data_IF_872272757936
#
_entry.id   IF_872272757936
#
_cell.length_a   1.000
_cell.length_b   1.000
_cell.length_c   1.000
_cell.angle_alpha   90.00
_cell.angle_beta   90.00
_cell.angle_gamma   90.00
#
_symmetry.space_group_name_H-M   'P 1'
#
loop_
_entity.id
_entity.type
_entity.pdbx_description
1 polymer ?
#
# COMPACT_ATOMS: atom_id res chain seq x y z
N UNK A 1 2.40 -4.45 -8.18
CA UNK A 1 3.78 -4.13 -7.61
C UNK A 1 5.24 -4.48 -7.50
N UNK A 2 5.80 -3.70 -8.06
CA UNK A 2 7.05 -4.60 -8.38
C UNK A 2 7.50 -5.82 -9.30
N UNK A 3 6.51 -6.60 -9.90
CA UNK A 3 5.94 -7.67 -10.55
C UNK A 3 7.68 -8.55 -11.02
N UNK A 4 7.60 -7.10 -12.00
CA UNK A 4 8.96 -8.08 -12.90
C UNK A 4 10.17 -7.65 -12.21
N UNK A 5 10.26 -6.81 -11.73
CA UNK A 5 11.56 -6.39 -10.45
C UNK A 5 11.75 -7.93 -9.94
N UNK A 6 10.76 -8.15 -9.16
CA UNK A 6 10.62 -9.01 -7.98
C UNK A 6 10.95 -10.63 -8.28
N UNK A 7 10.32 -10.91 -9.89
CA UNK A 7 10.73 -12.02 -10.58
C UNK A 7 12.16 -12.19 -10.84
N UNK A 8 12.86 -11.18 -11.82
CA UNK A 8 14.41 -11.35 -12.31
C UNK A 8 15.21 -11.04 -10.98
N UNK A 9 14.91 -10.53 -10.34
CA UNK A 9 15.57 -10.68 -8.93
C UNK A 9 15.60 -12.12 -8.52
N UNK A 10 14.67 -12.91 -7.93
CA UNK A 10 14.27 -14.06 -7.80
C UNK A 10 15.02 -14.77 -8.72
N UNK A 11 15.25 -14.94 -9.97
CA UNK A 11 15.40 -15.75 -10.94
C UNK A 11 17.26 -15.42 -10.57
N UNK A 12 17.73 -14.18 -10.40
CA UNK A 12 19.61 -14.24 -10.06
C UNK A 12 19.61 -14.93 -8.91
N UNK A 13 18.88 -15.07 -7.46
CA UNK A 13 19.42 -15.65 -6.63
C UNK A 13 18.79 -17.11 -6.60
N UNK A 14 17.85 -17.67 -7.20
CA UNK A 14 17.90 -18.56 -7.57
C UNK A 14 19.03 -19.28 -7.76
N UNK A 15 20.23 -19.18 -8.72
CA UNK A 15 21.28 -19.28 -9.09
C UNK A 15 22.45 -19.42 -7.88
N UNK A 16 22.57 -18.35 -7.06
CA UNK A 16 23.06 -18.70 -5.81
C UNK A 16 22.83 -19.57 -5.03
N UNK A 17 21.17 -19.94 -4.63
CA UNK A 17 20.80 -21.33 -3.60
C UNK A 17 21.33 -22.45 -4.45
N UNK A 18 21.47 -22.51 -5.65
CA UNK A 18 21.61 -24.05 -6.52
C UNK A 18 23.04 -24.42 -6.03
N UNK A 19 24.01 -23.43 -5.65
CA UNK A 19 25.74 -23.67 -5.30
C UNK A 19 25.64 -23.77 -4.16
N UNK A 20 26.10 -25.22 -3.17
CA UNK A 20 26.32 -25.12 -1.92
C UNK A 20 27.40 -24.30 -1.18
N UNK A 21 28.51 -24.03 -2.30
CA UNK A 21 29.70 -22.92 -1.91
C UNK A 21 29.59 -22.00 -2.73
N UNK A 22 29.86 -20.81 -2.28
CA UNK A 22 29.91 -19.82 -3.47
C UNK A 22 31.63 -19.00 -3.70
N UNK A 23 31.95 -18.62 -5.05
CA UNK A 23 33.22 -18.23 -5.10
C UNK A 23 32.96 -16.58 -5.60
N UNK A 24 34.08 -15.83 -5.24
CA UNK A 24 33.73 -14.37 -5.98
C UNK A 24 33.40 -14.43 -7.03
N UNK A 25 33.82 -15.05 -8.02
CA UNK A 25 33.46 -15.04 -9.74
C UNK A 25 32.24 -15.34 -9.22
N UNK A 26 31.28 -16.01 -8.76
CA UNK A 26 29.86 -16.86 -8.40
C UNK A 26 28.99 -15.41 -8.06
N UNK A 27 29.73 -15.00 -6.69
CA UNK A 27 29.10 -13.40 -6.65
C UNK A 27 28.83 -12.54 -7.47
N UNK A 28 30.25 -11.94 -8.56
CA UNK A 28 30.11 -11.14 -9.32
C UNK A 28 28.98 -11.49 -10.41
N UNK A 29 29.05 -12.28 -11.19
CA UNK A 29 28.20 -12.93 -11.85
C UNK A 29 26.80 -12.70 -11.61
N UNK A 30 26.78 -13.07 -10.50
CA UNK A 30 25.24 -13.01 -10.10
C UNK A 30 24.62 -11.72 -9.66
N UNK A 31 25.61 -10.57 -9.42
CA UNK A 31 25.34 -9.21 -9.08
C UNK A 31 25.51 -8.40 -10.47
N UNK A 32 25.88 -9.11 -11.52
CA UNK A 32 25.95 -8.33 -12.83
C UNK A 32 24.44 -8.67 -13.94
N UNK A 33 23.45 -10.14 -12.54
CA UNK A 33 22.43 -10.10 -13.24
C UNK A 33 21.43 -9.39 -12.47
N UNK A 34 21.41 -9.12 -11.17
CA UNK A 34 20.97 -7.99 -10.50
C UNK A 34 20.96 -6.27 -10.91
N UNK A 35 22.24 -6.00 -11.51
CA UNK A 35 22.39 -5.39 -12.14
C UNK A 35 21.71 -4.65 -13.51
N UNK A 36 21.77 -5.92 -14.32
CA UNK A 36 20.74 -5.62 -14.94
C UNK A 36 19.01 -5.99 -15.03
N UNK A 37 18.68 -6.57 -13.88
CA UNK A 37 17.17 -6.55 -13.56
C UNK A 37 16.76 -5.24 -13.06
N UNK A 38 18.16 -4.26 -12.40
CA UNK A 38 17.58 -3.26 -11.49
C UNK A 38 17.52 -1.95 -12.76
N UNK A 39 18.16 -1.97 -13.90
CA UNK A 39 18.49 -1.49 -15.07
C UNK A 39 17.37 -1.58 -15.77
N UNK A 40 16.95 -2.60 -16.31
CA UNK A 40 15.38 -3.08 -17.02
C UNK A 40 14.44 -2.47 -15.95
N UNK A 41 14.15 -2.25 -14.77
CA UNK A 41 13.22 -2.02 -13.74
C UNK A 41 13.40 -0.08 -13.73
N UNK A 42 14.20 0.21 -14.66
CA UNK A 42 14.13 1.54 -15.31
C UNK A 42 14.70 2.30 -13.75
N UNK A 43 15.89 1.91 -12.88
CA UNK A 43 16.06 2.58 -11.73
C UNK A 43 17.42 3.42 -12.43
N UNK A 44 17.66 4.25 -11.89
CA UNK A 44 18.65 5.60 -12.44
C UNK A 44 20.11 4.35 -12.20
N UNK A 45 20.57 4.98 -12.98
CA UNK A 45 22.54 4.33 -13.27
C UNK A 45 23.08 4.59 -12.32
N UNK A 46 23.47 5.52 -11.84
CA UNK A 46 24.12 6.33 -10.51
C UNK A 46 23.77 5.50 -9.29
N UNK A 47 22.56 4.91 -9.13
CA UNK A 47 21.56 4.17 -7.68
C UNK A 47 22.59 2.61 -7.80
N UNK A 48 22.11 2.35 -9.63
CA UNK A 48 22.51 0.78 -9.95
C UNK A 48 23.89 0.54 -9.62
N UNK A 49 24.78 1.59 -9.85
CA UNK A 49 26.32 1.43 -9.99
C UNK A 49 26.69 1.64 -8.44
N UNK A 50 25.81 2.42 -7.55
CA UNK A 50 26.65 2.63 -6.25
C UNK A 50 25.95 1.28 -5.64
N UNK A 51 24.98 1.00 -5.93
CA UNK A 51 24.17 0.01 -5.07
C UNK A 51 25.06 -1.74 -5.06
N UNK A 52 25.08 -2.14 -6.52
CA UNK A 52 25.92 -3.26 -7.29
C UNK A 52 27.40 -3.23 -7.00
N UNK A 53 28.13 -2.08 -6.61
CA UNK A 53 29.14 -1.74 -5.61
C UNK A 53 29.51 -2.36 -4.75
N UNK A 54 28.44 -1.05 -3.47
CA UNK A 54 28.46 -1.40 -2.09
C UNK A 54 28.46 -3.36 -1.69
N UNK A 55 27.05 -3.36 -2.90
CA UNK A 55 26.43 -5.27 -2.28
C UNK A 55 27.93 -6.54 -2.59
N UNK A 56 28.40 -5.99 -4.02
CA UNK A 56 29.31 -6.71 -4.33
C UNK A 56 30.49 -7.00 -3.16
N UNK A 57 31.10 -5.82 -2.58
CA UNK A 57 32.17 -5.46 -1.76
C UNK A 57 31.79 -6.36 -0.22
N UNK A 58 30.48 -6.20 -0.13
CA UNK A 58 30.23 -6.89 1.12
C UNK A 58 29.71 -8.19 1.08
N UNK A 59 29.36 -8.81 -0.03
CA UNK A 59 28.83 -10.28 -0.64
C UNK A 59 30.45 -10.83 -0.75
N UNK A 60 31.99 -10.55 -1.13
CA UNK A 60 32.89 -11.36 -1.38
C UNK A 60 33.66 -11.38 0.05
N UNK A 61 33.28 -11.14 1.09
CA UNK A 61 34.21 -10.81 2.29
C UNK A 61 34.08 -12.59 2.45
N UNK A 62 35.28 -12.84 3.49
CA UNK A 62 35.72 -13.91 3.53
C UNK A 62 33.79 -14.78 4.50
N UNK A 63 33.90 -13.82 5.47
CA UNK A 63 32.69 -14.05 6.42
C UNK A 63 31.72 -14.94 5.37
N UNK A 64 31.31 -14.63 4.59
CA UNK A 64 30.17 -14.81 3.58
C UNK A 64 30.09 -15.43 2.60
N UNK A 65 31.62 -15.86 2.29
CA UNK A 65 31.52 -16.99 1.27
C UNK A 65 32.05 -18.12 1.78
N UNK A 66 32.82 -18.13 3.83
CA UNK A 66 32.62 -19.33 4.53
C UNK A 66 31.59 -19.80 5.27
N UNK A 67 30.39 -19.07 5.16
CA UNK A 67 28.97 -19.08 5.29
C UNK A 67 28.72 -20.75 5.08
N UNK A 68 28.12 -21.00 6.73
CA UNK A 68 27.18 -22.06 6.11
C UNK A 68 26.22 -22.50 5.05
N UNK A 69 25.80 -21.09 4.73
CA UNK A 69 24.34 -20.48 4.00
C UNK A 69 24.89 -19.34 3.77
N UNK A 70 25.67 -19.32 2.31
CA UNK A 70 26.07 -17.95 1.79
C UNK A 70 25.53 -17.17 1.16
N UNK A 71 24.17 -17.77 0.26
CA UNK A 71 23.43 -17.30 -0.65
C UNK A 71 22.18 -16.52 -0.16
N UNK A 72 22.11 -17.04 1.53
CA UNK A 72 21.19 -15.95 2.48
C UNK A 72 21.50 -15.00 2.86
N UNK A 73 23.26 -15.24 3.30
CA UNK A 73 23.94 -13.75 3.74
C UNK A 73 23.89 -12.78 1.97
N UNK A 74 23.95 -13.44 1.30
CA UNK A 74 23.40 -12.06 0.31
C UNK A 74 22.47 -11.93 -0.26
N UNK A 75 21.61 -12.62 -0.28
CA UNK A 75 20.16 -11.68 0.32
C UNK A 75 19.81 -10.79 1.24
N UNK A 76 20.05 -10.96 2.42
CA UNK A 76 20.37 -10.43 3.48
C UNK A 76 21.06 -9.26 3.27
N UNK A 77 22.01 -9.15 2.02
CA UNK A 77 23.08 -7.97 2.17
C UNK A 77 22.48 -7.23 1.01
N UNK A 78 21.91 -7.64 0.23
CA UNK A 78 20.99 -7.03 -1.05
C UNK A 78 19.61 -6.31 0.05
N UNK A 79 19.09 -7.30 0.37
CA UNK A 79 18.04 -6.75 1.62
C UNK A 79 17.98 -5.39 2.23
N UNK A 80 19.40 -5.70 2.55
CA UNK A 80 19.87 -4.29 4.29
C UNK A 80 20.23 -3.32 3.23
N UNK A 81 21.09 -3.24 1.84
CA UNK A 81 21.58 -2.45 1.05
C UNK A 81 20.08 -1.60 -0.02
N UNK A 82 19.16 -2.32 0.12
CA UNK A 82 18.09 -1.86 -0.54
C UNK A 82 17.23 -0.85 0.23
N UNK A 83 16.81 -1.51 1.43
CA UNK A 83 16.47 -0.70 2.65
C UNK A 83 17.16 0.63 2.73
N UNK A 84 18.54 0.38 2.76
CA UNK A 84 19.28 2.25 3.28
C UNK A 84 19.24 2.51 1.82
N UNK A 85 18.82 2.33 0.44
CA UNK A 85 18.87 3.32 -0.48
C UNK A 85 17.43 3.76 -0.50
N UNK A 86 16.68 2.99 0.07
CA UNK A 86 14.87 4.02 0.72
C UNK A 86 14.62 4.46 1.40
N UNK A 87 15.91 4.59 2.21
CA UNK A 87 15.74 5.48 3.43
C UNK A 87 16.02 5.30 4.60
N UNK A 88 16.14 3.48 5.06
CA UNK A 88 16.11 2.90 6.02
C UNK A 88 15.40 2.40 6.87
N UNK A 89 14.95 4.06 7.60
CA UNK A 89 13.53 3.91 8.41
C UNK A 89 12.67 4.35 7.84
N UNK A 90 11.04 4.63 8.14
CA UNK A 90 10.18 5.34 7.65
C UNK A 90 10.37 7.03 7.87
N UNK A 91 9.48 7.59 6.88
CA UNK A 91 9.76 9.16 7.54
C UNK A 91 8.49 9.61 7.55
N UNK A 92 8.01 10.07 8.98
CA UNK A 92 6.83 10.72 9.37
C UNK A 92 6.54 12.20 8.81
N UNK A 93 5.04 12.40 9.12
CA UNK A 93 4.75 13.72 8.52
C UNK A 93 5.19 14.77 9.34
N UNK A 94 5.70 15.50 9.26
CA UNK A 94 6.07 16.67 10.44
C UNK A 94 4.90 17.58 11.04
N UNK A 95 4.86 17.36 12.25
CA UNK A 95 3.25 18.48 12.48
C UNK A 95 4.07 19.66 13.31
N UNK A 96 3.47 20.59 13.04
CA UNK A 96 3.90 21.77 13.69
C UNK A 96 3.27 22.17 15.31
N UNK A 97 3.90 22.42 15.76
CA UNK A 97 4.19 22.64 17.58
C UNK A 97 3.00 24.02 17.36
N UNK A 98 2.95 24.80 16.30
CA UNK A 98 1.25 25.61 16.69
C UNK A 98 0.75 25.44 15.42
N UNK A 99 -0.46 24.83 15.72
CA UNK A 99 -1.40 24.68 14.79
C UNK A 99 -1.90 25.93 13.98
N UNK A 100 -2.42 25.87 12.18
CA UNK A 100 -2.08 24.20 11.56
C UNK A 100 -1.27 23.55 11.11
N UNK A 101 -0.70 22.70 11.07
CA UNK A 101 0.09 22.22 10.37
C UNK A 101 -0.26 22.24 8.65
N UNK A 102 0.60 22.99 8.19
CA UNK A 102 0.27 23.28 6.67
C UNK A 102 1.01 22.49 5.80
N UNK A 103 0.24 21.60 4.92
CA UNK A 103 1.00 20.66 3.95
C UNK A 103 0.59 21.32 2.94
N UNK A 104 1.70 21.53 2.01
CA UNK A 104 1.21 22.04 0.31
C UNK A 104 1.86 20.94 -0.40
N UNK A 105 0.73 20.76 -1.62
CA UNK A 105 0.92 19.65 -2.30
C UNK A 105 1.46 20.28 -4.21
N UNK A 106 2.37 19.25 -4.12
CA UNK A 106 3.04 20.43 -5.11
C UNK A 106 2.70 18.82 -6.27
N UNK A 107 3.41 19.16 -8.03
CA UNK A 107 3.59 18.13 -8.70
C UNK A 107 2.98 18.36 -10.02
N UNK A 108 3.07 18.12 -11.24
CA UNK A 108 2.60 17.52 -12.23
C UNK A 108 1.05 17.65 -12.05
N UNK A 109 0.78 18.06 -13.87
CA UNK A 109 -0.70 17.42 -13.93
C UNK A 109 -1.08 15.90 -14.10
N UNK A 110 -1.87 15.50 -13.30
CA UNK A 110 -2.45 13.90 -13.38
C UNK A 110 -1.63 12.90 -12.49
N UNK A 111 -0.72 13.53 -11.31
CA UNK A 111 0.25 13.05 -10.06
C UNK A 111 -0.46 12.67 -9.14
N UNK A 112 -1.70 13.23 -9.26
CA UNK A 112 -2.63 12.71 -7.84
C UNK A 112 -2.94 13.49 -6.92
N UNK A 113 -2.19 15.02 -7.09
CA UNK A 113 -2.43 15.78 -5.96
C UNK A 113 -3.69 15.58 -5.56
N UNK A 114 -4.34 16.48 -6.17
CA UNK A 114 -6.09 16.41 -5.49
C UNK A 114 -6.72 15.36 -4.37
N UNK A 115 -6.61 14.19 -5.18
CA UNK A 115 -6.78 12.74 -4.62
C UNK A 115 -5.91 12.47 -3.42
N UNK A 116 -4.70 12.51 -3.38
CA UNK A 116 -3.92 12.21 -2.27
C UNK A 116 -3.88 13.47 -0.92
N UNK A 117 -4.33 14.81 -1.39
CA UNK A 117 -4.76 15.60 -0.48
C UNK A 117 -5.63 15.21 0.40
N UNK A 118 -7.08 14.91 -0.55
CA UNK A 118 -8.20 14.38 0.39
C UNK A 118 -7.65 13.12 0.75
N UNK A 119 -7.00 12.01 0.75
CA UNK A 119 -6.66 10.72 1.01
C UNK A 119 -5.88 10.67 2.52
N UNK A 120 -4.94 11.91 2.41
CA UNK A 120 -4.41 12.69 3.11
C UNK A 120 -5.43 13.02 4.87
N UNK A 121 -5.58 14.30 4.01
CA UNK A 121 -6.98 14.79 5.07
C UNK A 121 -7.96 12.66 5.83
N UNK A 122 -8.15 12.22 4.95
CA UNK A 122 -9.04 11.29 5.83
C UNK A 122 -8.02 10.50 6.50
N UNK A 123 -6.77 10.26 6.22
CA UNK A 123 -6.21 9.43 7.22
C UNK A 123 -5.29 10.16 8.39
N UNK A 124 -5.53 11.31 8.74
CA UNK A 124 -5.38 12.21 9.48
C UNK A 124 -6.83 12.64 10.51
N UNK A 125 -7.85 13.14 9.65
CA UNK A 125 -9.20 12.46 10.58
C UNK A 125 -9.34 11.52 11.47
N UNK A 126 -9.21 10.41 10.71
CA UNK A 126 -9.45 9.03 11.56
C UNK A 126 -8.56 8.71 12.53
N UNK A 127 -7.20 9.81 12.98
CA UNK A 127 -6.21 9.93 13.97
C UNK A 127 -7.04 11.56 14.62
N UNK A 128 -8.07 11.61 15.08
CA UNK A 128 -8.11 12.76 15.77
C UNK A 128 -8.08 13.84 15.40
N UNK A 129 -7.01 14.22 14.16
CA UNK A 129 -6.75 15.24 13.64
C UNK A 129 -8.19 16.32 13.10
N UNK A 130 -8.58 18.04 12.43
CA UNK A 130 -9.43 18.46 12.04
C UNK A 130 -8.48 19.12 10.93
N UNK A 131 -8.83 18.28 9.61
CA UNK A 131 -7.84 19.11 8.46
C UNK A 131 -9.05 20.03 7.99
N UNK A 132 -8.38 20.43 7.21
CA UNK A 132 -8.97 21.83 6.07
C UNK A 132 -8.34 21.19 4.83
N UNK A 133 -9.37 20.79 3.23
CA UNK A 133 -8.64 21.39 2.45
C UNK A 133 -8.78 22.76 2.16
N UNK A 134 -7.65 23.56 0.86
CA UNK A 134 -7.82 24.34 0.18
C UNK A 134 -7.64 24.22 -1.53
N UNK A 135 -8.24 24.95 -2.02
CA UNK A 135 -8.46 24.48 -3.29
C UNK A 135 -7.82 25.92 -4.23
N UNK A 136 -6.23 25.57 -4.59
CA UNK A 136 -5.70 26.78 -4.96
C UNK A 136 -5.21 26.16 -6.76
N UNK A 137 -5.78 24.84 -7.30
CA UNK A 137 -6.06 24.68 -8.95
C UNK A 137 -7.02 25.22 -9.46
N UNK A 138 -6.90 26.69 -9.55
CA UNK A 138 -7.82 27.62 -10.34
C UNK A 138 -8.13 27.87 -11.77
N UNK A 139 -7.47 27.12 -12.17
CA UNK A 139 -6.99 26.83 -13.58
C UNK A 139 -8.12 25.94 -14.55
N UNK A 140 -8.91 25.16 -13.15
CA UNK A 140 -9.39 23.65 -13.76
C UNK A 140 -10.69 24.17 -12.93
N UNK A 141 -11.58 24.47 -13.46
CA UNK A 141 -12.78 24.05 -12.49
C UNK A 141 -13.59 23.08 -12.10
N UNK A 142 -13.01 21.73 -12.98
CA UNK A 142 -13.03 20.49 -12.72
C UNK A 142 -12.40 19.94 -11.29
N UNK A 143 -11.43 20.49 -11.34
CA UNK A 143 -10.41 20.20 -10.07
C UNK A 143 -10.69 20.50 -8.98
N UNK A 144 -11.27 22.53 -8.62
CA UNK A 144 -12.14 22.38 -7.46
C UNK A 144 -13.20 21.86 -6.84
N UNK A 145 -14.32 21.60 -8.13
CA UNK A 145 -15.25 20.85 -7.74
C UNK A 145 -15.23 19.32 -7.40
N UNK A 146 -13.96 18.64 -7.86
CA UNK A 146 -13.63 17.41 -7.54
C UNK A 146 -13.19 17.25 -5.97
N UNK A 147 -12.75 18.34 -5.76
CA UNK A 147 -11.79 18.36 -4.46
C UNK A 147 -13.12 18.71 -3.42
N UNK A 148 -13.83 19.76 -3.68
CA UNK A 148 -15.11 19.71 -3.01
C UNK A 148 -16.12 17.85 -2.79
N UNK A 149 -16.39 17.26 -3.47
CA UNK A 149 -16.95 16.09 -3.84
C UNK A 149 -16.16 15.22 -2.94
N UNK A 150 -14.76 14.95 -2.83
CA UNK A 150 -13.70 14.66 -2.27
C UNK A 150 -14.24 14.57 -0.46
N UNK A 151 -14.34 16.05 -0.18
CA UNK A 151 -14.03 16.22 0.94
C UNK A 151 -15.67 16.25 1.38
N UNK A 152 -16.31 16.39 0.74
CA UNK A 152 -17.95 16.17 1.37
C UNK A 152 -17.99 14.58 1.46
N UNK A 153 -17.43 13.56 0.68
CA UNK A 153 -17.45 12.46 0.78
C UNK A 153 -16.58 11.69 2.26
N UNK A 154 -15.68 12.11 2.57
CA UNK A 154 -14.75 12.23 3.69
C UNK A 154 -15.44 13.15 4.88
N UNK A 155 -16.18 13.69 4.69
CA UNK A 155 -17.03 15.18 5.92
C UNK A 155 -15.75 15.70 6.27
N UNK A 156 -14.82 16.30 5.36
CA UNK A 156 -13.95 17.22 5.46
C UNK A 156 -14.29 18.42 4.93
N UNK A 157 -14.03 19.64 5.38
CA UNK A 157 -14.34 21.25 5.08
C UNK A 157 -13.48 21.58 3.67
N UNK A 158 -14.13 21.83 2.80
CA UNK A 158 -13.06 22.70 1.87
C UNK A 158 -13.49 24.05 0.74
N UNK A 159 -12.11 24.76 1.37
CA UNK A 159 -11.88 26.10 1.40
C UNK A 159 -12.38 26.65 0.20
N UNK A 160 -12.59 27.23 -0.62
CA UNK A 160 -12.52 27.84 -2.69
C UNK A 160 -12.74 29.38 -2.14
N UNK A 161 -12.56 29.83 -3.30
CA UNK A 161 -12.96 31.36 -3.63
C UNK A 161 -13.32 31.70 -4.99
N UNK A 162 -13.98 30.23 -5.76
CA UNK A 162 -13.90 30.18 -7.25
C UNK A 162 -12.54 30.22 -8.22
N UNK A 163 -12.73 30.46 -9.32
CA UNK A 163 -11.13 30.67 -10.50
C UNK A 163 -11.09 31.99 -10.73
N UNK A 164 -11.95 33.65 -10.04
CA UNK A 164 -11.29 34.61 -10.11
C UNK A 164 -10.11 35.12 -9.32
N UNK A 165 -9.90 34.65 -8.10
CA UNK A 165 -8.85 34.90 -7.46
C UNK A 165 -7.91 34.27 -7.13
N UNK A 166 -6.72 35.02 -6.90
CA UNK A 166 -4.79 34.19 -7.13
C UNK A 166 -4.78 32.88 -6.51
N UNK A 167 -4.56 32.21 -6.67
CA UNK A 167 -3.98 30.69 -5.87
C UNK A 167 -3.78 31.21 -4.37
N UNK A 168 -2.60 32.51 -4.51
CA UNK A 168 -1.59 32.83 -3.23
C UNK A 168 -2.80 33.66 -2.27
N UNK A 169 -3.73 34.47 -2.95
CA UNK A 169 -4.79 34.63 -1.95
C UNK A 169 -5.86 33.88 -1.40
N UNK A 170 -5.83 32.78 -1.88
CA UNK A 170 -6.75 31.80 -1.63
C UNK A 170 -6.04 30.76 -0.69
N UNK A 171 -5.02 30.60 -0.80
CA UNK A 171 -3.61 30.13 -0.15
C UNK A 171 -4.12 30.64 1.33
N UNK A 172 -3.17 32.16 1.46
CA UNK A 172 -3.67 33.40 2.42
C UNK A 172 -5.12 32.98 3.36
N UNK A 173 -5.95 33.11 2.99
CA UNK A 173 -7.27 33.38 3.11
C UNK A 173 -7.80 31.99 3.82
N UNK A 174 -7.69 30.98 3.31
CA UNK A 174 -7.63 29.33 3.65
C UNK A 174 -7.05 29.24 4.96
N UNK A 175 -5.79 29.99 4.98
CA UNK A 175 -4.76 29.72 6.69
C UNK A 175 -5.61 29.97 7.60
N UNK A 176 -6.49 31.95 7.27
CA UNK A 176 -7.09 32.23 8.20
C UNK A 176 -8.22 31.53 8.69
N UNK A 177 -9.02 30.89 7.29
CA UNK A 177 -10.08 29.91 7.91
C UNK A 177 -9.76 28.93 8.65
N UNK A 178 -8.66 28.33 8.30
CA UNK A 178 -8.65 26.96 9.26
C UNK A 178 -8.24 27.66 10.61
N UNK A 179 -7.43 28.87 10.71
CA UNK A 179 -7.34 29.32 12.53
C UNK A 179 -8.74 29.62 12.90
N UNK A 180 -9.31 30.54 12.35
CA UNK A 180 -10.43 30.70 13.01
C UNK A 180 -11.91 29.55 13.06
N UNK A 181 -11.39 28.90 12.40
CA UNK A 181 -12.29 27.25 12.69
C UNK A 181 -11.76 25.98 13.44
N UNK A 182 -10.74 26.61 13.49
CA UNK A 182 -9.98 25.27 14.71
C UNK A 182 -9.44 24.42 14.09
N UNK A 183 -9.24 24.21 13.06
CA UNK A 183 -8.55 23.12 12.15
C UNK A 183 -7.18 23.19 12.19
N UNK A 184 -6.18 22.12 12.95
CA UNK A 184 -5.20 21.47 13.50
C UNK A 184 -3.98 21.10 12.01
N UNK A 185 -4.79 20.89 11.01
CA UNK A 185 -4.28 20.71 9.55
C UNK A 185 -4.70 21.45 8.68
N UNK A 186 -4.12 21.86 7.33
CA UNK A 186 -4.37 22.24 6.14
C UNK A 186 -4.02 21.43 4.63
N UNK A 187 -4.11 21.59 4.55
CA UNK A 187 -3.77 20.69 2.79
C UNK A 187 -4.03 21.70 1.75
N UNK A 188 -3.16 22.36 0.85
CA UNK A 188 -2.94 23.36 0.01
C UNK A 188 -3.01 22.46 -1.30
N UNK A 189 -4.16 22.04 -1.95
CA UNK A 189 -4.39 21.44 -2.85
C UNK A 189 -3.91 22.39 -4.42
N UNK A 190 -2.63 22.09 -4.95
CA UNK A 190 -1.95 23.73 -5.91
C UNK A 190 -2.08 23.02 -7.47
N UNK A 191 -2.32 24.10 -8.35
CA UNK A 191 -2.20 23.90 -9.48
C UNK A 191 -1.25 22.56 -10.40
N UNK A 192 -1.21 22.10 -11.05
CA UNK A 192 0.05 21.37 -11.87
C UNK A 192 -0.28 21.67 -13.44
N UNK A 193 1.01 21.69 -14.06
CA UNK A 193 1.43 21.74 -15.58
C UNK A 193 1.62 20.43 -15.80
N UNK A 194 1.48 19.91 -17.39
CA UNK A 194 1.86 18.90 -18.04
C UNK A 194 3.49 18.96 -17.83
N UNK A 195 4.06 20.39 -18.05
CA UNK A 195 5.54 20.37 -18.03
C UNK A 195 5.98 21.40 -17.02
N UNK A 196 7.07 21.09 -16.04
CA UNK A 196 7.79 22.51 -15.29
C UNK A 196 7.79 23.34 -16.05
N UNK A 197 7.52 24.61 -16.03
CA UNK A 197 7.53 26.28 -16.22
C UNK A 197 7.99 26.95 -15.46
N UNK A 198 8.56 28.05 -15.51
CA UNK A 198 8.94 29.57 -14.57
C UNK A 198 7.48 29.91 -14.21
N UNK A 199 6.47 30.34 -14.95
CA UNK A 199 5.38 30.59 -14.32
C UNK A 199 4.20 29.69 -13.41
N UNK A 200 4.46 28.36 -13.14
CA UNK A 200 4.37 26.88 -12.31
C UNK A 200 5.37 27.53 -11.36
N UNK A 201 6.65 27.41 -11.38
CA UNK A 201 7.77 27.27 -10.40
C UNK A 201 7.35 28.75 -9.42
N UNK A 202 6.66 29.94 -10.35
CA UNK A 202 6.90 31.08 -9.26
C UNK A 202 5.51 30.89 -8.73
N UNK A 203 4.38 30.60 -9.34
CA UNK A 203 3.26 30.38 -8.47
C UNK A 203 3.52 29.94 -7.06
N UNK A 204 4.18 28.24 -7.18
CA UNK A 204 4.17 27.73 -6.20
C UNK A 204 5.26 28.35 -5.05
N UNK A 205 6.38 28.94 -5.54
CA UNK A 205 6.90 29.72 -4.52
C UNK A 205 6.50 30.90 -4.36
N UNK A 206 5.51 31.72 -4.60
CA UNK A 206 4.41 32.37 -3.82
C UNK A 206 3.76 32.07 -2.81
N UNK A 207 3.24 30.93 -3.62
CA UNK A 207 2.12 30.03 -2.34
C UNK A 207 3.38 29.79 -0.85
N UNK A 208 4.06 29.45 -1.30
CA UNK A 208 5.24 28.96 -0.39
C UNK A 208 5.90 29.98 0.80
N UNK A 209 6.06 31.46 0.01
CA UNK A 209 6.28 32.00 0.77
C UNK A 209 5.44 32.79 1.74
N UNK A 210 4.32 32.58 1.15
CA UNK A 210 3.16 33.60 2.06
C UNK A 210 2.10 32.86 3.14
N UNK A 211 2.49 31.56 2.47
CA UNK A 211 1.98 30.04 3.60
C UNK A 211 3.14 29.75 4.65
N UNK A 212 4.57 29.90 4.44
CA UNK A 212 5.45 29.16 4.97
C UNK A 212 4.90 27.95 5.24
N UNK A 213 4.75 26.56 4.40
CA UNK A 213 4.30 25.53 5.05
C UNK A 213 5.46 24.62 5.79
N UNK A 214 4.50 23.58 6.83
CA UNK A 214 5.26 22.93 7.68
C UNK A 214 5.90 21.63 6.78
N UNK A 215 5.32 21.58 5.40
CA UNK A 215 5.42 19.87 4.55
C UNK A 215 5.35 20.55 3.08
N UNK A 216 5.99 20.23 2.33
CA UNK A 216 6.11 20.38 0.99
C UNK A 216 5.59 19.23 0.30
N UNK A 217 4.76 18.35 0.19
CA UNK A 217 5.34 17.08 -0.45
C UNK A 217 4.54 17.12 -1.84
N UNK A 218 5.99 16.63 -2.63
CA UNK A 218 5.78 16.32 -4.36
C UNK A 218 4.72 15.04 -4.83
N UNK A 219 4.10 14.79 -5.31
CA UNK A 219 3.00 14.09 -5.65
C UNK A 219 4.00 13.74 -7.02
N UNK A 220 4.32 12.44 -6.90
CA UNK A 220 5.01 11.52 -8.04
C UNK A 220 3.99 10.36 -8.85
N UNK A 221 4.06 10.09 -10.11
CA UNK A 221 3.41 8.64 -10.29
C UNK A 221 4.87 8.20 -10.65
N UNK A 222 4.60 7.30 -10.21
CA UNK A 222 5.41 5.89 -10.14
C UNK A 222 5.89 5.36 -11.50
N UNK A 223 4.29 5.30 -11.94
CA UNK A 223 4.60 4.68 -14.01
C UNK A 223 5.18 5.06 -14.79
N UNK A 224 5.78 6.69 -14.51
CA UNK A 224 6.60 7.26 -15.61
C UNK A 224 8.09 7.14 -15.45
N UNK A 225 8.69 6.19 -14.73
CA UNK A 225 9.88 5.58 -14.28
C UNK A 225 11.01 6.29 -13.83
N UNK A 226 12.19 6.61 -15.14
CA UNK A 226 12.84 7.70 -14.36
C UNK A 226 12.58 9.15 -14.60
N UNK A 227 11.24 9.38 -15.66
CA UNK A 227 11.02 10.76 -15.39
C UNK A 227 10.29 11.38 -14.09
N UNK A 228 9.65 10.50 -13.92
CA UNK A 228 9.53 10.77 -12.09
C UNK A 228 10.78 11.27 -11.18
N UNK A 229 11.86 10.92 -11.53
CA UNK A 229 13.23 11.12 -10.15
C UNK A 229 13.77 12.76 -11.02
N UNK A 230 13.61 12.96 -12.62
CA UNK A 230 14.00 14.21 -12.86
C UNK A 230 13.55 15.18 -12.44
N UNK A 231 11.66 14.99 -12.58
CA UNK A 231 11.05 16.17 -11.84
C UNK A 231 11.01 16.24 -10.37
N UNK A 232 11.40 14.74 -9.68
CA UNK A 232 11.57 15.82 -8.01
C UNK A 232 12.99 16.11 -8.01
N UNK A 233 13.89 15.94 -8.77
CA UNK A 233 15.08 16.85 -8.88
C UNK A 233 14.96 18.20 -9.28
N UNK A 234 14.13 18.46 -9.70
CA UNK A 234 13.76 19.58 -10.39
C UNK A 234 12.71 20.59 -9.51
N UNK A 235 11.63 19.78 -9.02
CA UNK A 235 10.98 20.72 -7.58
C UNK A 235 11.66 20.85 -6.33
N UNK A 236 12.73 19.52 -5.98
CA UNK A 236 13.49 20.06 -5.09
C UNK A 236 14.68 20.99 -5.16
N UNK A 237 15.00 21.19 -6.23
CA UNK A 237 15.70 22.29 -6.67
C UNK A 237 15.31 23.93 -6.44
N UNK A 238 14.23 23.72 -7.07
CA UNK A 238 13.05 25.26 -6.80
C UNK A 238 12.57 25.13 -5.87
N UNK A 239 11.92 24.09 -4.58
CA UNK A 239 11.11 24.52 -3.72
C UNK A 239 11.45 23.83 -2.57
N UNK A 240 12.72 23.46 -2.34
CA UNK A 240 13.38 22.29 -1.52
C UNK A 240 12.14 21.70 -0.82
N UNK A 241 11.73 20.70 -1.05
CA UNK A 241 10.68 19.74 -0.62
C UNK A 241 11.00 18.62 0.19
N UNK A 242 9.86 18.78 0.83
CA UNK A 242 10.32 17.67 2.22
C UNK A 242 10.26 16.39 2.36
N UNK A 243 9.44 16.46 1.45
CA UNK A 243 9.06 14.85 1.08
C UNK A 243 8.59 14.47 -0.16
N UNK A 244 8.23 12.90 -0.58
CA UNK A 244 7.63 12.52 -1.85
C UNK A 244 6.41 11.61 -1.30
N UNK A 245 5.63 11.77 -2.38
CA UNK A 245 3.91 10.75 -2.41
C UNK A 245 4.45 9.64 -3.80
N UNK A 246 4.98 8.89 -3.91
CA UNK A 246 4.20 7.88 -4.73
C UNK A 246 3.04 7.40 -5.19
N UNK A 247 2.33 7.83 -6.14
CA UNK A 247 1.04 7.71 -6.73
C UNK A 247 1.54 6.40 -7.65
N UNK A 248 -0.08 5.77 -8.07
CA UNK A 248 -0.37 4.35 -9.00
C UNK A 248 0.51 3.69 -8.22
N UNK A 249 1.51 3.21 -7.48
CA UNK A 249 2.74 1.86 -7.19
C UNK A 249 1.72 0.84 -7.58
N UNK A 250 0.43 0.54 -6.82
CA UNK A 250 -0.48 -0.74 -7.34
C UNK A 250 -0.37 -0.84 -9.14
N UNK A 251 -0.28 0.12 -9.94
CA UNK A 251 0.10 -0.50 -11.51
C UNK A 251 1.91 -0.55 -11.38
N UNK A 252 3.10 -0.22 -11.22
CA UNK A 252 4.01 -0.02 -10.89
C UNK A 252 4.77 -1.65 -11.04
N UNK A 253 5.26 -1.56 -12.35
CA UNK A 253 5.59 -3.46 -12.07
C UNK A 253 7.34 -3.26 -11.96
N UNK A 254 7.83 -1.84 -12.07
CA UNK A 254 9.44 -1.88 -12.74
C UNK A 254 10.19 -1.69 -10.98
N UNK A 255 9.43 -0.24 -10.68
CA UNK A 255 9.44 0.33 -9.11
C UNK A 255 10.68 1.11 -9.34
N UNK A 256 11.54 1.29 -10.22
CA UNK A 256 12.76 2.18 -10.63
C UNK A 256 12.97 3.58 -9.81
N UNK A 257 11.11 4.13 -10.18
CA UNK A 257 11.26 5.94 -9.31
C UNK A 257 11.57 5.79 -7.68
N UNK A 258 10.60 4.56 -7.31
CA UNK A 258 10.52 4.20 -5.83
C UNK A 258 12.32 3.89 -5.38
N UNK A 259 13.26 3.33 -5.43
CA UNK A 259 14.64 3.37 -5.85
C UNK A 259 15.56 4.08 -6.08
N UNK A 260 15.11 5.41 -7.05
CA UNK A 260 15.89 6.21 -7.01
C UNK A 260 15.65 7.53 -6.64
N UNK A 261 14.33 8.19 -6.74
CA UNK A 261 14.14 9.12 -5.79
C UNK A 261 14.70 9.76 -4.70
N UNK A 262 14.61 8.90 -3.61
CA UNK A 262 15.77 9.73 -2.39
C UNK A 262 17.17 9.73 -2.58
N UNK A 263 17.82 8.63 -3.56
CA UNK A 263 19.14 9.23 -3.78
C UNK A 263 19.28 10.29 -4.57
N UNK A 264 18.56 10.65 -5.32
CA UNK A 264 18.88 11.69 -6.25
C UNK A 264 18.49 13.15 -5.64
N UNK A 265 17.33 13.15 -4.92
CA UNK A 265 16.94 14.04 -4.05
C UNK A 265 17.15 14.41 -3.07
N UNK A 266 17.85 13.60 -2.29
CA UNK A 266 18.00 13.12 -0.94
C UNK A 266 16.68 13.26 0.10
N UNK A 267 15.69 13.50 -0.69
CA UNK A 267 14.30 13.53 0.56
C UNK A 267 13.38 12.40 0.21
N UNK A 268 12.67 11.91 1.86
CA UNK A 268 12.25 11.01 1.92
C UNK A 268 11.08 10.60 1.24
N UNK A 269 10.62 9.49 0.46
CA UNK A 269 9.09 8.90 0.47
C UNK A 269 8.98 8.59 1.60
N UNK A 270 7.45 9.68 1.82
CA UNK A 270 6.57 9.57 3.00
C UNK A 270 5.44 8.66 2.76
N UNK A 271 4.76 8.48 1.90
CA UNK A 271 3.44 8.06 1.59
C UNK A 271 3.82 7.02 0.67
N UNK A 272 2.28 6.30 -0.09
CA UNK A 272 2.58 5.53 -1.08
C UNK A 272 1.04 5.53 -1.57
N UNK A 273 0.65 5.57 -2.47
CA UNK A 273 -0.88 5.56 -3.25
C UNK A 273 -1.11 4.53 -4.07
N UNK A 274 -1.71 3.39 -3.44
CA UNK A 274 -2.18 2.12 -3.52
C UNK A 274 -3.32 1.69 -4.40
N UNK A 275 -3.83 2.35 -5.21
CA UNK A 275 -5.11 2.10 -5.58
C UNK A 275 -5.79 3.60 -5.74
N UNK A 276 -7.21 3.11 -6.47
CA UNK A 276 -8.42 4.68 -6.48
C UNK A 276 -8.44 4.87 -4.99
N UNK A 277 -9.29 4.33 -4.15
CA UNK A 277 -10.26 4.71 -2.97
C UNK A 277 -9.16 5.33 -2.32
N UNK A 278 -10.07 5.75 -1.30
CA UNK A 278 -9.95 7.45 -0.36
C UNK A 278 -8.58 6.16 1.09
N UNK A 279 -8.96 5.14 1.04
CA UNK A 279 -8.10 4.48 1.83
C UNK A 279 -6.86 3.90 1.14
N UNK A 280 -6.88 4.04 0.37
CA UNK A 280 -5.93 3.43 -0.53
C UNK A 280 -4.54 4.46 -1.06
N UNK A 281 -3.99 4.58 0.23
CA UNK A 281 -2.70 5.84 1.01
C UNK A 281 -2.07 4.75 1.87
N UNK A 282 -0.74 4.31 1.93
CA UNK A 282 -0.11 3.93 3.08
C UNK A 282 1.54 4.88 3.70
N UNK A 283 1.61 4.59 4.54
CA UNK A 283 3.04 5.33 4.75
C UNK A 283 3.89 4.60 3.73
N UNK A 284 5.13 5.26 3.68
CA UNK A 284 6.60 4.30 3.21
C UNK A 284 7.38 3.52 3.70
N UNK A 285 7.33 2.73 4.29
CA UNK A 285 8.40 1.69 5.02
C UNK A 285 9.39 1.11 4.33
N UNK A 286 10.63 1.56 4.21
CA UNK A 286 11.63 1.05 3.23
C UNK A 286 11.90 -0.42 3.60
N UNK A 287 12.07 -0.83 4.45
CA UNK A 287 12.25 -2.29 5.43
C UNK A 287 11.31 -3.02 4.64
N UNK A 288 10.26 -2.79 4.57
CA UNK A 288 8.87 -3.58 4.04
C UNK A 288 9.13 -3.65 2.50
N UNK A 289 9.33 -2.15 1.73
CA UNK A 289 9.32 -2.35 0.08
C UNK A 289 10.62 -2.80 -0.53
N UNK A 290 11.53 -3.34 0.67
CA UNK A 290 12.78 -3.89 0.31
C UNK A 290 12.18 -5.48 0.23
N UNK A 291 11.86 -6.04 1.14
CA UNK A 291 11.03 -7.51 1.31
C UNK A 291 9.93 -7.30 0.14
N UNK A 292 9.00 -6.48 -0.53
CA UNK A 292 8.00 -6.70 -1.31
C UNK A 292 9.08 -6.66 -2.63
N UNK A 293 10.04 -5.97 -2.71
CA UNK A 293 10.89 -6.42 -4.51
C UNK A 293 11.84 -7.45 -4.13
N UNK A 294 12.13 -7.75 -3.04
CA UNK A 294 12.79 -9.04 -3.02
C UNK A 294 11.68 -10.55 -2.95
N UNK A 295 10.51 -10.46 -3.26
CA UNK A 295 9.77 -11.22 -3.19
C UNK A 295 9.58 -12.09 -1.66
N UNK A 296 9.82 -11.85 -1.04
CA UNK A 296 10.02 -12.18 0.82
C UNK A 296 8.31 -11.94 1.24
N UNK A 297 7.15 -11.18 0.83
CA UNK A 297 6.25 -10.85 1.19
C UNK A 297 6.87 -9.89 2.06
N UNK A 298 5.20 -9.34 2.32
CA UNK A 298 5.12 -8.50 3.64
C UNK A 298 4.23 -8.45 4.96
N UNK A 299 4.34 -9.29 5.71
CA UNK A 299 3.59 -9.92 6.60
C UNK A 299 3.47 -8.73 7.61
N UNK A 300 4.40 -8.08 7.68
CA UNK A 300 4.26 -6.98 8.72
C UNK A 300 2.92 -5.89 8.48
N UNK A 301 2.73 -5.51 7.24
CA UNK A 301 1.36 -5.38 6.34
C UNK A 301 0.37 -5.86 6.80
N UNK A 302 0.43 -7.16 6.03
CA UNK A 302 -0.61 -7.79 6.35
C UNK A 302 -1.13 -8.28 7.81
N UNK A 303 -0.64 -7.93 8.86
CA UNK A 303 -0.89 -8.41 10.36
C UNK A 303 -1.71 -7.11 10.70
N UNK A 304 -0.86 -5.37 10.42
CA UNK A 304 -1.34 -4.42 10.91
C UNK A 304 -3.15 -4.03 10.24
N UNK A 305 -3.07 -4.49 8.75
CA UNK A 305 -4.38 -5.00 8.02
C UNK A 305 -5.43 -5.47 8.33
N UNK A 306 -4.88 -7.18 9.45
CA UNK A 306 -5.89 -7.46 9.98
C UNK A 306 -6.09 -7.02 11.36
N UNK A 307 -5.29 -6.46 11.76
CA UNK A 307 -5.85 -5.90 13.11
C UNK A 307 -6.56 -4.82 13.20
N UNK A 308 -6.30 -3.97 12.18
CA UNK A 308 -7.07 -2.92 11.88
C UNK A 308 -8.53 -2.77 10.83
N UNK A 309 -8.71 -4.53 10.50
CA UNK A 309 -10.34 -4.98 10.37
C UNK A 309 -10.65 -5.82 11.08
N UNK A 310 -10.24 -6.00 12.21
CA UNK A 310 -10.71 -6.84 13.58
C UNK A 310 -10.94 -5.65 14.81
N UNK A 311 -12.03 -5.42 15.01
CA UNK A 311 -12.03 -5.63 16.02
C UNK A 311 -11.53 -6.34 17.07
N UNK A 312 -11.29 -6.70 18.33
CA UNK A 312 -10.54 -7.26 19.79
C UNK A 312 -12.33 -7.89 20.19
N UNK A 313 -13.44 -7.04 20.39
CA UNK A 313 -14.87 -7.74 20.86
C UNK A 313 -15.13 -8.91 19.62
N UNK A 314 -15.12 -8.79 18.16
CA UNK A 314 -15.67 -9.11 17.34
C UNK A 314 -14.47 -10.80 17.34
N UNK A 315 -13.29 -10.21 17.37
CA UNK A 315 -12.43 -11.76 17.06
C UNK A 315 -12.58 -12.36 18.51
N UNK A 316 -12.76 -11.78 19.84
CA UNK A 316 -12.92 -12.70 20.79
C UNK A 316 -14.55 -13.53 20.67
N UNK A 317 -15.52 -12.86 19.92
CA UNK A 317 -16.74 -13.57 19.75
C UNK A 317 -17.10 -14.63 18.81
N UNK A 318 -16.26 -14.57 17.77
CA UNK A 318 -15.25 -15.52 16.89
C UNK A 318 -15.13 -16.37 17.08
N UNK A 319 -13.79 -16.50 17.77
CA UNK A 319 -13.30 -17.52 18.97
C UNK A 319 -14.71 -18.12 19.94
N UNK A 320 -15.14 -17.41 20.80
CA UNK A 320 -16.46 -18.43 21.17
C UNK A 320 -16.96 -19.13 20.40
N UNK A 321 -17.93 -18.28 19.44
CA UNK A 321 -18.59 -19.15 18.36
C UNK A 321 -17.88 -20.14 18.07
N UNK A 322 -16.84 -20.46 17.35
CA UNK A 322 -15.88 -21.12 16.93
C UNK A 322 -15.80 -22.57 18.76
N UNK A 323 -15.46 -22.21 19.35
CA UNK A 323 -15.47 -23.15 20.78
C UNK A 323 -16.84 -23.80 20.53
N UNK A 324 -18.30 -23.31 20.62
CA UNK A 324 -19.44 -23.43 21.20
C UNK A 324 -20.16 -24.33 19.76
N UNK A 325 -19.10 -24.14 18.77
CA UNK A 325 -19.61 -24.85 17.45
C UNK A 325 -20.85 -24.29 16.39
N UNK A 326 -20.80 -23.02 17.15
CA UNK A 326 -21.98 -22.15 16.62
C UNK A 326 -21.79 -21.41 15.36
N UNK A 327 -20.57 -20.90 14.34
CA UNK A 327 -19.95 -20.84 13.48
C UNK A 327 -21.20 -21.08 12.06
N UNK A 328 -22.19 -20.11 12.01
CA UNK A 328 -22.99 -20.25 10.70
C UNK A 328 -22.39 -19.36 8.96
N UNK A 329 -23.49 -19.64 8.35
CA UNK A 329 -23.22 -18.69 7.15
C UNK A 329 -23.36 -17.37 7.75
N UNK A 330 -24.00 -16.79 8.34
CA UNK A 330 -24.09 -15.03 8.63
C UNK A 330 -22.50 -14.81 9.06
N UNK A 331 -21.73 -15.84 10.15
CA UNK A 331 -20.47 -15.32 10.33
C UNK A 331 -19.56 -15.47 9.70
N UNK A 332 -19.32 -16.56 7.97
CA UNK A 332 -19.53 -16.46 7.29
C UNK A 332 -19.35 -15.60 6.39
N UNK A 333 -20.25 -14.56 6.11
CA UNK A 333 -20.28 -13.99 5.36
C UNK A 333 -19.65 -12.57 6.08
N UNK A 334 -20.03 -12.58 7.26
CA UNK A 334 -19.29 -11.30 7.95
C UNK A 334 -17.60 -11.57 7.68
N UNK A 335 -17.18 -12.67 7.62
CA UNK A 335 -15.66 -13.10 7.38
C UNK A 335 -15.20 -12.39 5.81
N UNK A 336 -15.89 -12.43 4.89
CA UNK A 336 -15.71 -12.27 4.09
C UNK A 336 -15.75 -10.81 3.40
N UNK A 337 -16.78 -10.14 4.53
CA UNK A 337 -16.86 -8.28 4.44
C UNK A 337 -15.32 -7.98 4.69
N UNK A 338 -15.06 -8.54 5.92
CA UNK A 338 -13.92 -8.39 6.51
C UNK A 338 -12.46 -8.45 5.66
N UNK A 339 -12.66 -9.30 5.01
CA UNK A 339 -11.22 -9.49 3.90
C UNK A 339 -11.29 -8.68 2.88
N UNK A 340 -12.68 -8.59 2.72
CA UNK A 340 -12.63 -6.87 1.39
C UNK A 340 -12.42 -6.14 1.84
N UNK A 341 -12.29 -5.67 3.15
CA UNK A 341 -12.35 -4.35 3.69
C UNK A 341 -10.59 -4.02 4.18
N UNK A 342 -9.94 -5.39 4.07
CA UNK A 342 -8.67 -5.53 4.24
C UNK A 342 -7.65 -4.99 3.02
N UNK A 343 -8.33 -5.36 1.55
CA UNK A 343 -7.71 -4.77 0.27
C UNK A 343 -8.26 -5.59 -0.17
N UNK A 344 -7.76 -5.50 -1.57
CA UNK A 344 -8.00 -6.62 -2.96
C UNK A 344 -7.28 -7.98 -2.64
N UNK A 345 -7.83 -9.51 -2.65
CA UNK A 345 -7.29 -10.55 -2.90
C UNK A 345 -5.89 -10.80 -3.81
N UNK A 346 -5.86 -9.99 -4.29
CA UNK A 346 -4.78 -9.90 -5.23
C UNK A 346 -3.22 -9.34 -4.15
N UNK A 347 -4.09 -8.10 -3.69
CA UNK A 347 -2.77 -7.18 -2.38
C UNK A 347 -2.77 -8.11 -1.27
N UNK A 348 -3.92 -8.74 -1.05
CA UNK A 348 -3.31 -9.63 0.70
C UNK A 348 -2.66 -10.56 0.07
N UNK A 349 -3.10 -11.64 -1.17
CA UNK A 349 -1.90 -13.02 -1.26
C UNK A 349 -0.03 -12.31 -2.00
N UNK A 350 -0.54 -10.92 -2.21
CA UNK A 350 0.77 -10.25 -2.96
C UNK A 350 1.59 -10.10 -1.85
N UNK A 351 0.59 -9.99 -0.49
CA UNK A 351 2.08 -9.60 1.25
C UNK A 351 2.34 -10.86 1.39
N UNK A 352 1.63 -12.36 0.96
CA UNK A 352 2.30 -13.45 1.70
C UNK A 352 3.47 -14.04 1.27
N UNK A 353 4.60 -14.33 1.78
CA UNK A 353 5.91 -14.93 1.83
C UNK A 353 5.59 -15.97 0.63
N UNK A 354 6.68 -16.22 -0.82
CA UNK A 354 6.42 -17.04 -1.51
C UNK A 354 5.52 -17.36 -2.57
N UNK A 355 4.40 -16.27 -2.25
CA UNK A 355 3.05 -16.02 -3.77
C UNK A 355 4.14 -15.16 -4.71
N UNK A 356 4.16 -15.55 -5.65
CA UNK A 356 4.62 -15.03 -7.08
C UNK A 356 3.34 -13.67 -7.54
N UNK A 357 3.51 -12.98 -7.90
CA UNK A 357 2.88 -12.13 -8.47
C UNK A 357 1.97 -12.20 -9.53
N UNK A 358 3.28 -12.66 -10.39
CA UNK A 358 3.36 -12.95 -11.41
C UNK A 358 2.40 -14.17 -11.61
N UNK A 359 2.18 -15.21 -11.38
CA UNK A 359 1.54 -16.24 -11.14
C UNK A 359 -0.02 -16.28 -10.61
N UNK A 360 -0.34 -14.92 -9.79
CA UNK A 360 -1.68 -14.40 -9.46
C UNK A 360 -2.10 -13.47 -10.37
N UNK A 361 -1.60 -13.19 -11.19
CA UNK A 361 -1.90 -12.36 -12.38
C UNK A 361 -2.76 -13.43 -13.91
N UNK A 362 -2.41 -14.63 -13.94
CA UNK A 362 -3.07 -15.58 -14.50
C UNK A 362 -3.87 -16.32 -13.67
N UNK A 363 -3.91 -16.37 -12.24
CA UNK A 363 -4.97 -16.65 -11.63
C UNK A 363 -5.94 -15.88 -11.99
N UNK A 364 -6.75 -15.98 -12.43
CA UNK A 364 -7.80 -15.09 -12.86
C UNK A 364 -8.95 -15.25 -11.02
N UNK A 365 -8.57 -14.23 -10.22
CA UNK A 365 -9.33 -14.53 -8.89
C UNK A 365 -11.09 -13.95 -9.37
N UNK A 366 -11.56 -14.64 -9.92
CA UNK A 366 -12.89 -14.45 -10.09
C UNK A 366 -14.07 -13.92 -8.90
N UNK A 367 -13.16 -12.20 -9.29
CA UNK A 367 -14.31 -11.36 -8.13
C UNK A 367 -15.85 -11.88 -8.00
N UNK A 368 -15.96 -11.96 -9.25
CA UNK A 368 -17.40 -12.46 -8.92
C UNK A 368 -18.05 -13.96 -8.83
N UNK A 369 -16.81 -14.83 -8.31
CA UNK A 369 -17.53 -15.58 -6.97
C UNK A 369 -17.63 -14.88 -5.63
N UNK A 370 -16.96 -14.33 -5.66
CA UNK A 370 -17.56 -13.66 -4.09
C UNK A 370 -18.62 -13.17 -4.44
N UNK A 371 -19.19 -12.23 -4.95
CA UNK A 371 -20.20 -11.70 -5.33
C UNK A 371 -21.09 -12.77 -5.27
N UNK A 372 -21.52 -13.71 -6.18
CA UNK A 372 -22.09 -14.76 -6.48
C UNK A 372 -21.87 -15.84 -4.75
N UNK A 373 -20.77 -16.07 -4.19
CA UNK A 373 -21.13 -16.78 -3.10
C UNK A 373 -22.02 -16.30 -2.15
N UNK A 374 -21.99 -14.35 -1.67
CA UNK A 374 -22.75 -13.26 -0.67
C UNK A 374 -23.95 -13.34 -1.52
N UNK A 375 -24.60 -13.41 -2.32
CA UNK A 375 -25.45 -13.58 -3.45
C UNK A 375 -26.28 -15.03 -3.02
N UNK A 376 -25.87 -15.78 -3.14
CA UNK A 376 -26.46 -17.49 -2.48
C UNK A 376 -26.69 -17.13 -1.08
N UNK A 377 -25.94 -16.87 -0.48
CA UNK A 377 -26.31 -17.01 1.24
C UNK A 377 -27.50 -15.60 1.72
N UNK A 378 -27.26 -14.91 0.83
CA UNK A 378 -28.60 -13.93 1.27
C UNK A 378 -29.60 -13.90 0.40
N UNK A 379 -29.84 -14.98 -0.51
CA UNK A 379 -30.86 -16.10 -0.66
C UNK A 379 -31.62 -16.63 -0.35
N UNK A 380 -30.77 -16.80 0.88
CA UNK A 380 -31.42 -18.02 2.08
C UNK A 380 -32.05 -16.98 3.57
N UNK A 381 -33.09 -17.75 3.89
CA UNK A 381 -33.91 -17.33 4.96
C UNK A 381 -32.28 -17.74 6.45
N UNK A 382 -32.78 -16.56 7.37
CA UNK A 382 -31.84 -17.00 8.31
C UNK A 382 -32.58 -17.83 9.31
N UNK A 383 -33.05 -18.94 8.90
CA UNK A 383 -33.03 -20.14 9.50
C UNK A 383 -32.14 -21.34 8.86
N UNK A 384 -32.08 -21.04 7.53
CA UNK A 384 -31.02 -21.65 6.88
C UNK A 384 -29.63 -21.40 6.69
N UNK A 385 -29.47 -20.00 7.34
CA UNK A 385 -28.26 -19.38 6.97
C UNK A 385 -27.55 -20.10 8.91
N UNK A 386 -28.27 -20.26 9.68
CA UNK A 386 -27.95 -20.31 10.84
C UNK A 386 -27.79 -22.32 10.75
N UNK A 387 -28.85 -22.90 10.15
CA UNK A 387 -28.68 -24.61 10.27
C UNK A 387 -28.46 -24.82 8.99
N UNK A 388 -27.48 -24.73 7.83
CA UNK A 388 -27.61 -25.29 6.35
C UNK A 388 -27.76 -26.89 6.53
N UNK A 389 -27.83 -27.55 7.02
CA UNK A 389 -28.34 -29.02 7.44
C UNK A 389 -29.78 -29.58 6.78
N UNK A 390 -30.58 -28.57 7.36
CA UNK A 390 -31.94 -28.11 6.57
C UNK A 390 -32.04 -28.12 4.86
N UNK A 391 -31.04 -28.13 4.26
CA UNK A 391 -31.17 -27.47 3.19
C UNK A 391 -31.07 -28.57 1.69
N UNK A 392 -32.26 -29.09 1.54
CA UNK A 392 -32.95 -30.47 0.76
C UNK A 392 -32.72 -29.45 -0.77
N UNK A 393 -33.04 -30.29 -1.58
CA UNK A 393 -32.98 -30.19 -2.91
C UNK A 393 -33.71 -28.97 -3.28
N UNK A 394 -35.49 -29.49 -2.95
CA UNK A 394 -36.23 -27.88 -3.47
C UNK A 394 -35.41 -26.57 -3.01
N UNK A 395 -34.92 -26.18 -1.44
CA UNK A 395 -34.58 -25.53 -1.02
C UNK A 395 -33.31 -24.88 -1.73
N UNK A 396 -32.09 -25.57 -2.15
CA UNK A 396 -31.40 -25.52 -3.12
C UNK A 396 -31.71 -25.04 -4.32
N UNK A 397 -32.67 -25.40 -5.10
CA UNK A 397 -33.57 -25.05 -5.89
C UNK A 397 -34.05 -23.80 -6.33
N UNK A 398 -34.49 -23.29 -5.14
CA UNK A 398 -35.18 -21.54 -4.69
C UNK A 398 -34.08 -20.80 -4.90
N UNK A 399 -32.74 -21.05 -3.74
CA UNK A 399 -31.81 -20.28 -3.89
C UNK A 399 -30.78 -19.92 -4.99
N UNK A 400 -31.00 -21.28 -5.36
CA UNK A 400 -29.96 -21.20 -6.77
C UNK A 400 -30.91 -20.18 -7.69
N UNK A 401 -32.41 -20.39 -7.63
CA UNK A 401 -33.13 -19.05 -8.11
C UNK A 401 -32.91 -17.91 -8.01
N UNK A 402 -33.47 -17.44 -6.68
CA UNK A 402 -33.14 -16.48 -6.08
C UNK A 402 -31.67 -15.71 -6.40
N UNK A 403 -30.62 -16.29 -6.45
CA UNK A 403 -29.23 -16.02 -6.07
C UNK A 403 -28.65 -15.47 -8.13
N UNK A 404 -29.58 -15.61 -8.86
CA UNK A 404 -28.99 -16.21 -10.44
C UNK A 404 -27.94 -17.03 -10.23
N UNK A 405 -28.19 -17.90 -9.94
CA UNK A 405 -26.67 -18.89 -9.88
C UNK A 405 -27.17 -20.18 -10.14
N UNK A 406 -26.31 -21.15 -10.17
CA UNK A 406 -26.19 -23.05 -10.18
C UNK A 406 -27.00 -23.60 -8.95
N UNK A 407 -27.78 -24.66 -8.72
CA UNK A 407 -27.86 -25.44 -7.58
C UNK A 407 -26.28 -25.99 -7.31
N UNK A 408 -24.74 -26.48 -8.72
CA UNK A 408 -24.19 -26.93 -8.60
C UNK A 408 -22.97 -25.60 -7.42
N UNK A 409 -23.41 -24.34 -7.80
CA UNK A 409 -22.98 -23.05 -7.25
C UNK A 409 -23.32 -23.16 -5.51
N UNK A 410 -24.27 -23.68 -5.57
CA UNK A 410 -24.66 -23.49 -3.76
C UNK A 410 -24.24 -25.11 -2.98
N UNK A 411 -24.23 -26.02 -3.93
CA UNK A 411 -23.73 -27.44 -2.93
C UNK A 411 -22.01 -26.81 -3.04
N UNK A 412 -21.14 -26.39 -4.28
CA UNK A 412 -19.77 -25.63 -3.58
C UNK A 412 -19.69 -24.82 -2.47
N UNK A 413 -20.74 -24.00 -2.31
CA UNK A 413 -20.69 -23.14 -1.11
C UNK A 413 -20.60 -23.98 0.22
N UNK A 414 -21.77 -24.51 0.41
CA UNK A 414 -21.93 -25.53 1.08
C UNK A 414 -20.86 -26.84 1.74
N UNK A 415 -20.19 -27.33 0.76
CA UNK A 415 -19.02 -27.98 0.15
C UNK A 415 -17.50 -27.08 1.40
N UNK A 416 -17.22 -26.03 0.50
CA UNK A 416 -16.89 -24.85 1.03
C UNK A 416 -16.58 -24.74 2.31
N UNK A 417 -17.99 -24.30 3.03
CA UNK A 417 -18.41 -23.54 4.30
C UNK A 417 -17.80 -25.15 5.47
N UNK A 418 -18.48 -26.11 4.69
CA UNK A 418 -18.39 -27.44 6.07
C UNK A 418 -16.91 -27.56 5.89
N UNK A 419 -15.61 -27.40 4.65
CA UNK A 419 -14.53 -27.66 4.94
C UNK A 419 -13.42 -26.75 5.85
N UNK A 420 -14.30 -25.12 5.84
CA UNK A 420 -13.63 -24.04 6.47
C UNK A 420 -14.20 -24.57 7.77
N UNK A 421 -15.12 -24.90 8.30
CA UNK A 421 -15.63 -25.28 9.42
C UNK A 421 -14.86 -26.75 10.18
N UNK A 422 -14.19 -27.39 9.60
CA UNK A 422 -13.62 -28.89 9.96
C UNK A 422 -12.24 -28.18 10.36
N UNK A 423 -11.66 -27.37 9.09
CA UNK A 423 -10.24 -26.52 9.04
C UNK A 423 -10.10 -25.95 10.91
N UNK A 424 -11.15 -24.96 10.71
CA UNK A 424 -11.51 -24.06 12.01
C UNK A 424 -11.45 -24.88 13.67
N UNK A 425 -12.24 -26.45 13.14
CA UNK A 425 -12.27 -26.93 14.52
C UNK A 425 -10.64 -27.60 14.84
N UNK A 426 -10.18 -28.10 13.73
CA UNK A 426 -8.66 -28.39 14.00
C UNK A 426 -7.40 -27.76 14.39
N UNK A 427 -7.59 -26.26 14.20
CA UNK A 427 -6.79 -25.24 14.55
C UNK A 427 -7.07 -25.23 15.68
N UNK A 428 -8.70 -24.88 16.76
CA UNK A 428 -9.00 -24.67 17.80
C UNK A 428 -8.53 -26.06 18.93
N UNK A 429 -8.44 -26.90 18.30
CA UNK A 429 -7.97 -28.17 18.71
C UNK A 429 -6.59 -28.19 19.61
N UNK A 430 -5.89 -27.90 18.53
CA UNK A 430 -4.57 -27.92 18.30
C UNK A 430 -4.04 -26.95 19.68
N UNK A 431 -4.50 -26.02 19.55
CA UNK A 431 -4.02 -25.15 21.03
C UNK A 431 -4.65 -26.11 22.35
N UNK A 432 -4.84 -26.98 22.18
CA UNK A 432 -5.20 -27.51 23.78
C UNK A 432 -4.00 -28.47 23.97
N UNK A 433 -2.80 -29.02 23.10
CA UNK A 433 -1.47 -29.81 23.12
C UNK A 433 -0.55 -28.96 23.79
N UNK A 434 -0.74 -27.79 24.62
CA UNK A 434 0.72 -27.01 26.06
C UNK A 434 0.28 -26.18 26.39
N UNK A 435 -0.72 -26.79 27.74
CA UNK A 435 -0.73 -26.30 29.10
C UNK A 435 1.12 -26.60 29.37
N UNK A 436 1.96 -25.80 29.57
CA UNK A 436 3.38 -25.88 30.14
C UNK A 436 4.26 -25.14 29.66
N UNK A 437 4.26 -23.82 30.10
CA UNK A 437 5.50 -22.90 30.01
C UNK A 437 5.57 -21.68 29.22
N UNK A 438 5.36 -20.72 29.64
CA UNK A 438 5.43 -19.05 28.60
C UNK A 438 6.33 -19.35 27.74
N UNK A 439 6.34 -19.09 26.33
CA UNK A 439 7.10 -19.10 25.31
C UNK A 439 6.09 -17.79 24.59
N UNK A 440 7.04 -17.07 24.90
CA UNK A 440 6.32 -15.58 23.76
C UNK A 440 6.44 -15.74 21.76
N UNK A 441 5.50 -15.74 21.22
CA UNK A 441 5.74 -15.84 19.84
C UNK A 441 4.72 -16.69 19.44
N UNK A 442 3.00 -16.45 19.41
CA UNK A 442 2.03 -16.36 18.50
C UNK A 442 2.86 -16.68 16.81
N UNK A 443 2.78 -17.85 16.60
CA UNK A 443 2.72 -18.29 15.03
C UNK A 443 1.21 -18.52 14.32
N UNK A 444 1.06 -17.71 13.43
CA UNK A 444 -0.20 -17.76 12.66
C UNK A 444 0.13 -18.72 11.45
N UNK A 445 -0.38 -19.93 11.12
CA UNK A 445 0.02 -20.52 9.70
C UNK A 445 -0.70 -20.00 8.97
N UNK A 446 -0.55 -19.48 8.04
CA UNK A 446 -1.04 -19.14 6.65
C UNK A 446 0.07 -19.62 5.43
#
# INVERSE_FOLDING_TARGET
MFGNLSEKLSEAFKKFKSKGKLTEADVRAGMREVKMALLEADVNFKVVKEFTKKVTERAVGAEVLESLLPAQQIIKIVNEELTSLMGGTQSKLTISSSPPTVVMMVGLQGAGKTTHAAKLAAMYKKQGKRPLLVACDVYRPAAIKQLQVLGEKISVPVYSEGTDVSPVTIAKNGLEYAKKNFCDMVFIDTAGRLHIDETLMGELEAIKNETSPTEILLTVDSMIGQDAVNVAEKFNELLDITGVILTKLDGDTRGGAALSIRYVTGKPIKFIGVGEKIDAIEPFYPDRMASRILGMGDVLSLIEKAEAAYDEKQAAELEKKLREQSFTLDDYLEQFAQIKNMGSMEQLLGMMPGVNPATLKDAKIDEKAVARTEAIILSMTPRERAKPDILNYSRRKRIAAGSGTTIEDVNRLLKQFEQTKKLMKQFSSAGRFKGGKKKKGMKFPF
#
